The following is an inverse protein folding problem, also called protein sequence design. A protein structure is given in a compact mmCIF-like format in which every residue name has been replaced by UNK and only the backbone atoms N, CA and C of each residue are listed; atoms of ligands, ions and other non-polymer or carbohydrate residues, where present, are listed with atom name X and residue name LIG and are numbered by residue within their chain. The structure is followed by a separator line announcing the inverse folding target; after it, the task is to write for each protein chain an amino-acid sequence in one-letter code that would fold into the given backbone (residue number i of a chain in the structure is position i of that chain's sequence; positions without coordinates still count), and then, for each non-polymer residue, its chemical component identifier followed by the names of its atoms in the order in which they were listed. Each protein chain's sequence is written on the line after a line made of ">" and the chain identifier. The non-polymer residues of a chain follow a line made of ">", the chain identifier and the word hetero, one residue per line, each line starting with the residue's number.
data_IF_816633485904
#
_entry.id   IF_816633485904
#
_cell.length_a   1.000
_cell.length_b   1.000
_cell.length_c   1.000
_cell.angle_alpha   90.00
_cell.angle_beta   90.00
_cell.angle_gamma   90.00
#
_symmetry.space_group_name_H-M   'P 1'
#
loop_
_entity.id
_entity.type
_entity.pdbx_description
1 polymer ?
#
# COMPACT_ATOMS: atom_id res chain seq x y z
N UNK A 1 -11.99 -2.73 26.98
CA UNK A 1 -12.20 -1.00 25.76
C UNK A 1 -12.85 -1.74 24.62
N UNK A 2 -13.86 -0.68 23.94
CA UNK A 2 -14.91 -0.95 23.09
C UNK A 2 -13.68 -0.63 21.59
N UNK A 3 -14.09 -1.45 20.56
CA UNK A 3 -13.49 -1.41 19.63
C UNK A 3 -12.91 0.29 19.05
N UNK A 4 -14.21 1.12 18.77
CA UNK A 4 -14.18 2.30 19.01
C UNK A 4 -13.00 2.86 19.74
N UNK A 5 -12.76 3.10 20.86
CA UNK A 5 -11.72 3.62 21.98
C UNK A 5 -10.62 2.78 21.44
N UNK A 6 -10.30 1.26 21.33
CA UNK A 6 -8.78 0.87 20.46
C UNK A 6 -8.69 1.87 19.01
N UNK A 7 -9.41 2.28 18.34
CA UNK A 7 -9.24 2.79 16.83
C UNK A 7 -8.78 3.72 17.16
N UNK A 8 -9.41 4.44 18.02
CA UNK A 8 -9.09 6.11 18.12
C UNK A 8 -7.39 5.96 19.04
N UNK A 9 -7.28 5.38 20.20
CA UNK A 9 -5.97 5.29 20.76
C UNK A 9 -4.96 4.65 19.87
N UNK A 10 -5.16 3.76 18.31
CA UNK A 10 -4.11 3.86 17.57
C UNK A 10 -4.02 4.96 16.67
N UNK A 11 -5.05 5.63 16.37
CA UNK A 11 -5.00 6.82 15.80
C UNK A 11 -3.93 7.89 16.50
N UNK A 12 -4.27 7.84 17.61
CA UNK A 12 -3.73 9.07 18.58
C UNK A 12 -2.22 8.83 19.11
N UNK A 13 -1.94 7.33 18.89
CA UNK A 13 -0.68 7.11 18.87
C UNK A 13 0.26 7.61 17.34
N UNK A 14 -0.14 6.69 16.36
CA UNK A 14 0.34 7.98 15.17
C UNK A 14 0.31 9.07 15.27
N UNK A 15 -0.51 10.00 15.53
CA UNK A 15 -0.64 11.17 15.77
C UNK A 15 0.10 12.24 16.27
N UNK A 16 1.00 11.44 17.14
CA UNK A 16 1.75 11.49 18.48
C UNK A 16 3.29 11.54 17.71
N UNK A 17 3.66 10.67 16.79
CA UNK A 17 4.75 10.58 16.18
C UNK A 17 4.73 11.81 15.25
N UNK A 18 4.27 12.49 14.85
CA UNK A 18 4.40 13.79 13.83
C UNK A 18 5.15 13.19 12.59
N UNK A 19 6.42 14.16 12.50
CA UNK A 19 7.04 14.53 11.16
C UNK A 19 8.63 14.02 11.96
N UNK A 20 8.61 13.76 13.26
CA UNK A 20 9.54 13.13 14.22
C UNK A 20 10.02 12.05 14.17
N UNK A 21 9.52 11.19 14.31
CA UNK A 21 9.87 9.78 14.64
C UNK A 21 9.00 8.95 13.91
N UNK A 22 9.54 7.50 13.38
CA UNK A 22 9.09 6.42 12.67
C UNK A 22 8.63 5.64 13.43
N UNK A 23 7.57 4.99 13.86
CA UNK A 23 7.28 3.82 14.33
C UNK A 23 6.77 2.45 13.41
N UNK A 24 7.72 1.52 13.09
CA UNK A 24 7.82 0.47 12.31
C UNK A 24 8.10 -0.99 13.13
N UNK A 25 7.20 -1.26 13.61
CA UNK A 25 7.66 -2.85 14.52
C UNK A 25 6.27 -3.57 13.40
N UNK A 26 7.16 -4.65 12.82
CA UNK A 26 6.45 -5.63 11.45
C UNK A 26 5.88 -6.25 12.14
N UNK A 27 4.30 -7.13 11.97
CA UNK A 27 3.58 -7.61 12.48
C UNK A 27 3.48 -9.01 11.52
N UNK A 28 3.73 -8.98 10.08
CA UNK A 28 3.25 -9.67 9.21
C UNK A 28 4.44 -10.37 8.19
N UNK A 29 5.45 -9.38 8.48
CA UNK A 29 6.64 -9.87 7.56
C UNK A 29 7.00 -11.02 7.29
N UNK A 30 6.94 -11.83 6.07
CA UNK A 30 7.90 -13.26 5.45
C UNK A 30 8.73 -12.43 3.97
N UNK A 31 9.35 -11.61 4.05
CA UNK A 31 9.84 -11.35 3.01
C UNK A 31 9.57 -10.77 2.04
N UNK A 32 9.93 -9.41 1.36
CA UNK A 32 9.58 -8.40 0.47
C UNK A 32 10.06 -8.18 -0.65
N UNK A 33 10.38 -9.38 -1.68
CA UNK A 33 10.84 -9.20 -3.13
C UNK A 33 9.48 -8.37 -4.08
N UNK A 34 9.75 -7.75 -4.85
CA UNK A 34 8.76 -6.98 -6.07
C UNK A 34 7.96 -8.06 -6.14
N UNK A 35 8.24 -9.34 -6.45
CA UNK A 35 7.03 -10.38 -6.87
C UNK A 35 5.75 -10.68 -5.94
N UNK A 36 6.54 -10.63 -4.25
CA UNK A 36 5.49 -10.63 -3.01
C UNK A 36 4.54 -9.66 -3.04
N UNK A 37 5.25 -8.16 -3.32
CA UNK A 37 4.86 -6.87 -2.85
C UNK A 37 2.82 -7.06 -3.74
N UNK A 38 3.50 -7.30 -5.40
CA UNK A 38 2.29 -7.72 -6.36
C UNK A 38 1.00 -8.22 -5.86
N UNK A 39 2.02 -9.47 -5.77
CA UNK A 39 1.35 -10.77 -5.75
C UNK A 39 0.50 -11.31 -4.58
N UNK A 40 0.91 -10.34 -3.14
CA UNK A 40 -0.27 -10.20 -2.17
C UNK A 40 -1.10 -9.02 -2.55
N UNK A 41 -0.83 -8.16 -3.01
CA UNK A 41 -1.90 -6.52 -3.38
C UNK A 41 -3.01 -7.62 -4.21
N UNK A 42 -2.48 -8.14 -5.55
CA UNK A 42 -3.60 -9.09 -6.51
C UNK A 42 -4.40 -9.91 -5.44
N UNK A 43 -4.03 -10.71 -4.78
CA UNK A 43 -4.69 -11.77 -4.09
C UNK A 43 -5.80 -10.94 -2.55
N UNK A 44 -5.50 -10.07 -2.05
CA UNK A 44 -6.00 -9.09 -1.67
C UNK A 44 -7.11 -8.62 -2.24
N UNK A 45 -7.01 -8.09 -3.79
CA UNK A 45 -7.81 -6.84 -4.54
C UNK A 45 -8.92 -8.23 -5.06
N UNK A 46 -8.74 -9.54 -5.34
CA UNK A 46 -9.57 -10.64 -5.89
C UNK A 46 -10.34 -10.86 -4.32
N UNK A 47 -9.79 -11.34 -3.19
CA UNK A 47 -10.69 -11.16 -1.90
C UNK A 47 -11.78 -10.34 -2.13
N UNK A 48 -11.53 -8.61 -2.52
CA UNK A 48 -12.27 -8.02 -2.22
C UNK A 48 -13.16 -8.09 -3.17
N UNK A 49 -12.87 -9.15 -4.35
CA UNK A 49 -13.92 -8.49 -5.40
C UNK A 49 -15.07 -9.93 -5.23
N UNK A 50 -14.53 -11.06 -4.29
CA UNK A 50 -14.73 -12.18 -4.51
C UNK A 50 -16.31 -12.08 -3.19
N UNK A 51 -16.40 -10.70 -2.42
CA UNK A 51 -16.74 -10.78 -1.18
C UNK A 51 -16.28 -11.54 0.21
N UNK A 52 -15.06 -11.78 0.11
CA UNK A 52 -14.45 -12.71 1.13
C UNK A 52 -14.12 -11.49 2.10
N UNK A 53 -15.59 -10.76 2.81
CA UNK A 53 -14.96 -9.97 4.22
C UNK A 53 -14.01 -10.26 5.26
N UNK A 54 -14.37 -12.27 5.41
CA UNK A 54 -13.04 -12.07 6.58
C UNK A 54 -11.90 -11.86 6.44
N UNK A 55 -11.29 -12.25 5.31
CA UNK A 55 -9.52 -12.06 5.08
C UNK A 55 -9.61 -11.04 4.17
N UNK A 56 -10.33 -10.24 3.88
CA UNK A 56 -9.77 -9.10 2.76
C UNK A 56 -8.91 -7.70 3.69
N UNK A 57 -9.60 -7.25 4.96
CA UNK A 57 -8.92 -6.45 5.55
C UNK A 57 -7.35 -7.13 5.84
N UNK A 58 -7.14 -7.78 6.59
CA UNK A 58 -6.23 -8.47 7.01
C UNK A 58 -5.17 -8.77 5.65
N UNK A 59 -5.80 -9.04 4.23
CA UNK A 59 -4.43 -9.29 3.73
C UNK A 59 -3.73 -7.84 3.31
N UNK A 60 -4.98 -6.77 2.84
CA UNK A 60 -4.63 -5.80 2.97
C UNK A 60 -3.46 -5.28 3.83
N UNK A 61 -3.68 -5.53 5.23
CA UNK A 61 -2.76 -5.35 6.45
C UNK A 61 -1.56 -6.14 6.05
N UNK A 62 -1.44 -7.28 5.42
CA UNK A 62 -0.34 -8.04 5.41
C UNK A 62 0.36 -7.11 4.64
N UNK A 63 -0.26 -6.47 3.01
CA UNK A 63 0.71 -6.12 1.90
C UNK A 63 0.95 -4.72 2.70
N UNK A 64 0.35 -4.13 3.40
CA UNK A 64 0.97 -2.69 3.69
C UNK A 64 2.08 -2.58 4.65
N UNK A 65 1.64 -4.18 5.28
CA UNK A 65 3.14 -4.13 5.91
C UNK A 65 4.60 -4.39 5.47
N UNK A 66 4.30 -5.13 4.51
CA UNK A 66 5.20 -4.95 3.23
C UNK A 66 5.51 -3.80 2.70
N UNK A 67 5.20 -2.96 2.41
CA UNK A 67 5.16 -1.70 1.91
C UNK A 67 5.74 -0.68 3.12
N UNK A 68 5.27 -0.74 3.92
CA UNK A 68 5.92 0.17 5.26
C UNK A 68 7.66 -0.73 5.65
N UNK A 69 7.71 -2.10 5.25
CA UNK A 69 8.89 -2.29 5.16
C UNK A 69 10.08 -1.79 4.28
N UNK A 70 9.66 -1.50 3.22
CA UNK A 70 10.35 -0.32 1.82
C UNK A 70 10.80 0.95 2.72
N UNK A 71 9.63 1.23 3.14
CA UNK A 71 10.20 2.62 3.36
C UNK A 71 11.09 2.58 4.27
N UNK A 72 10.86 1.72 5.69
CA UNK A 72 10.92 1.95 6.57
C UNK A 72 13.24 1.46 6.18
N UNK A 73 13.12 0.19 5.70
CA UNK A 73 14.41 -0.28 5.03
C UNK A 73 15.06 1.17 3.89
N UNK A 74 14.53 1.51 3.01
CA UNK A 74 15.09 2.95 2.35
C UNK A 74 15.07 4.09 2.84
N UNK A 75 14.63 4.04 4.17
CA UNK A 75 15.09 5.55 5.35
C UNK A 75 16.48 5.02 5.99
N UNK A 76 16.53 3.56 6.35
CA UNK A 76 17.85 3.03 6.96
C UNK A 76 18.59 3.27 5.44
N UNK A 77 18.47 3.16 4.85
CA UNK A 77 19.35 3.27 3.59
C UNK A 77 20.46 4.12 3.02
N UNK A 78 18.91 4.86 3.46
CA UNK A 78 19.80 6.81 3.43
C UNK A 78 20.56 7.54 4.68
N UNK A 79 20.59 7.18 5.75
CA UNK A 79 21.57 6.90 7.00
C UNK A 79 22.58 6.54 6.48
N UNK A 80 22.45 5.20 6.18
CA UNK A 80 24.08 4.89 5.36
C UNK A 80 25.19 5.17 3.92
N UNK A 81 24.25 6.14 3.65
CA UNK A 81 24.47 6.88 2.52
C UNK A 81 24.55 5.68 1.31
N UNK A 82 23.22 4.74 1.54
CA UNK A 82 22.93 3.78 -0.15
C UNK A 82 21.92 4.35 -0.62
N UNK A 83 22.37 5.77 -1.16
CA UNK A 83 21.38 5.93 -2.21
C UNK A 83 20.65 5.11 -3.08
N UNK A 84 21.32 4.37 -3.95
CA UNK A 84 21.17 3.75 -5.09
C UNK A 84 19.51 2.51 -4.48
N UNK A 85 20.03 1.88 -3.14
CA UNK A 85 19.12 0.95 -2.50
C UNK A 85 17.82 2.09 -2.28
N UNK A 86 18.13 2.92 -1.35
CA UNK A 86 17.15 4.11 -0.79
C UNK A 86 15.85 4.52 -1.88
N UNK A 87 16.71 4.43 -3.64
CA UNK A 87 15.73 5.12 -4.39
C UNK A 87 14.76 4.09 -4.95
N UNK A 88 15.84 2.53 -4.79
CA UNK A 88 15.25 1.46 -5.49
C UNK A 88 14.15 1.20 -4.84
N UNK A 89 14.18 1.23 -3.56
CA UNK A 89 12.90 0.65 -2.70
C UNK A 89 11.73 2.02 -2.16
N UNK A 90 12.17 3.25 -2.30
CA UNK A 90 11.30 3.93 -2.21
C UNK A 90 10.33 4.36 -3.96
N UNK A 91 10.90 3.37 -4.96
CA UNK A 91 10.51 3.76 -6.29
C UNK A 91 9.67 2.10 -6.29
N UNK A 92 9.72 1.64 -5.69
CA UNK A 92 8.83 0.27 -5.23
C UNK A 92 7.88 0.51 -4.63
N UNK A 93 8.25 1.33 -2.91
CA UNK A 93 6.73 1.69 -2.32
C UNK A 93 5.90 1.82 -2.76
N UNK A 94 6.48 3.24 -3.48
CA UNK A 94 5.63 4.38 -4.42
C UNK A 94 4.81 3.52 -5.49
N UNK A 95 5.37 3.18 -5.87
CA UNK A 95 4.55 2.29 -7.18
C UNK A 95 3.86 1.22 -6.96
N UNK A 96 3.94 0.12 -5.35
CA UNK A 96 3.01 -0.40 -4.89
C UNK A 96 1.56 0.37 -4.29
N UNK A 97 2.19 1.27 -3.57
CA UNK A 97 1.09 2.28 -3.45
C UNK A 97 0.28 2.84 -4.87
N UNK A 98 0.49 3.21 -5.35
CA UNK A 98 -0.03 3.65 -6.51
C UNK A 98 -0.78 2.66 -7.59
N UNK A 99 -0.76 1.41 -7.52
CA UNK A 99 -1.35 -0.12 -7.91
C UNK A 99 -2.41 0.05 -6.38
N UNK A 100 -2.33 0.18 -5.50
CA UNK A 100 -3.00 0.00 -4.79
C UNK A 100 -4.48 1.05 -4.76
N UNK A 101 -3.78 2.23 -4.81
CA UNK A 101 -4.97 3.70 -5.42
C UNK A 101 -5.95 3.15 -6.29
N UNK A 102 -5.31 3.25 -7.39
CA UNK A 102 -5.86 2.47 -9.35
C UNK A 102 -7.10 1.34 -8.79
N UNK A 103 -6.76 0.11 -8.13
CA UNK A 103 -7.17 -0.94 -7.97
C UNK A 103 -8.32 -0.40 -7.34
N UNK A 104 -8.18 0.21 -5.99
CA UNK A 104 -9.26 1.12 -5.49
C UNK A 104 -10.54 1.65 -6.30
N UNK A 105 -9.93 2.32 -7.06
CA UNK A 105 -10.73 3.16 -7.85
C UNK A 105 -11.47 2.38 -9.60
N UNK A 106 -11.10 0.99 -9.39
CA UNK A 106 -11.49 0.44 -10.26
C UNK A 106 -12.57 -0.02 -9.39
N UNK A 107 -12.60 -0.43 -8.15
CA UNK A 107 -13.67 -0.65 -7.68
C UNK A 107 -14.61 0.02 -7.40
N UNK A 108 -14.39 1.04 -7.29
CA UNK A 108 -15.21 2.57 -6.97
C UNK A 108 -16.17 3.35 -8.11
N UNK A 109 -15.65 2.62 -8.98
CA UNK A 109 -16.04 3.03 -10.98
C UNK A 109 -17.19 1.94 -10.56
N UNK A 110 -17.54 0.80 -9.83
CA UNK A 110 -18.93 0.10 -10.03
C UNK A 110 -20.25 0.15 -9.71
N UNK A 111 -21.17 0.13 -10.48
CA UNK A 111 -22.64 0.76 -10.23
C UNK A 111 -23.12 0.55 -8.83
N UNK A 112 -23.53 1.96 -8.53
CA UNK A 112 -23.87 2.06 -7.21
C UNK A 112 -22.67 2.94 -5.98
N UNK A 113 -21.54 3.05 -6.17
CA UNK A 113 -20.58 3.37 -5.59
C UNK A 113 -20.36 5.22 -6.34
N UNK A 114 -19.21 5.93 -5.52
CA UNK A 114 -18.84 7.00 -5.44
C UNK A 114 -17.45 7.12 -6.70
N UNK A 115 -18.01 7.34 -7.63
CA UNK A 115 -16.70 7.03 -8.93
C UNK A 115 -16.22 8.28 -8.68
N UNK A 116 -14.61 8.23 -8.61
CA UNK A 116 -13.52 9.03 -8.91
C UNK A 116 -12.83 9.12 -10.08
N UNK A 117 -12.61 8.17 -10.60
CA UNK A 117 -12.18 7.67 -11.95
C UNK A 117 -12.89 7.15 -12.72
N UNK A 118 -12.52 6.85 -13.78
CA UNK A 118 -12.60 5.64 -15.17
C UNK A 118 -12.03 5.06 -15.32
N UNK A 119 -12.26 3.65 -15.09
CA UNK A 119 -11.10 2.49 -15.67
C UNK A 119 -10.79 2.48 -16.89
N UNK A 120 -11.48 3.44 -18.03
CA UNK A 120 -10.56 3.38 -19.12
C UNK A 120 -9.99 4.79 -19.12
N UNK A 121 -9.70 5.53 -17.96
CA UNK A 121 -9.14 6.90 -18.20
C UNK A 121 -7.55 6.37 -17.74
N UNK A 122 -7.75 5.52 -16.57
CA UNK A 122 -6.48 5.33 -15.75
C UNK A 122 -5.63 4.06 -16.74
N UNK A 123 -6.41 3.25 -17.39
CA UNK A 123 -5.22 2.00 -18.32
C UNK A 123 -5.33 3.06 -19.85
N UNK A 124 -5.44 4.20 -19.96
CA UNK A 124 -4.80 4.90 -21.01
C UNK A 124 -3.82 5.86 -20.47
N UNK A 125 -3.57 6.15 -19.22
CA UNK A 125 -2.32 6.83 -18.50
C UNK A 125 -1.42 5.83 -18.51
N UNK A 126 -2.14 4.18 -18.85
CA UNK A 126 -0.51 3.72 -18.38
C UNK A 126 0.10 2.90 -19.73
N UNK A 127 -0.73 3.21 -21.01
CA UNK A 127 -0.40 3.07 -22.26
C UNK A 127 0.18 4.36 -22.57
N UNK A 128 -0.05 5.84 -22.21
CA UNK A 128 0.69 6.86 -22.61
C UNK A 128 1.87 6.35 -21.65
N UNK A 129 2.20 6.46 -20.40
CA UNK A 129 3.47 6.29 -19.75
C UNK A 129 4.18 5.47 -20.63
N UNK A 130 4.14 4.05 -20.57
CA UNK A 130 4.73 2.86 -21.36
C UNK A 130 4.89 3.28 -23.27
N UNK A 131 4.50 4.40 -23.46
CA UNK A 131 5.15 4.91 -25.33
C UNK A 131 6.06 6.56 -25.05
N UNK A 132 6.25 6.81 -23.61
CA UNK A 132 7.62 7.69 -23.38
C UNK A 132 8.52 7.35 -22.91
N UNK A 133 8.63 5.95 -22.00
CA UNK A 133 9.66 5.16 -21.93
C UNK A 133 10.83 4.76 -22.52
#
# INVERSE_FOLDING_TARGET
>A
MELTDNIRAVLKFYSSLGKSEAFCKLKHYNGNTEEYIYSRLERAAFDQRDGNNVATFSRYAIWADDVRYLIKSAMEAISHQDTEKATEELTLALNAMGAFVDIQNMFDAQPGRMQFEKPEDILKEYEEFKNHK
#
